data_IF_303755116588
#
_entry.id   IF_303755116588
#
_cell.length_a   1.000
_cell.length_b   1.000
_cell.length_c   1.000
_cell.angle_alpha   90.00
_cell.angle_beta   90.00
_cell.angle_gamma   90.00
#
_symmetry.space_group_name_H-M   'P 1'
#
loop_
_entity.id
_entity.type
_entity.pdbx_description
1 polymer ?
#
# COMPACT_ATOMS: atom_id res chain seq x y z
N UNK A 1 32.95 -80.79 -35.08
CA UNK A 1 34.57 -80.45 -34.93
C UNK A 1 34.92 -79.53 -35.91
N UNK A 2 35.05 -78.53 -35.65
CA UNK A 2 35.96 -77.83 -34.79
C UNK A 2 35.54 -76.44 -34.75
N UNK A 3 35.73 -76.06 -33.54
CA UNK A 3 36.01 -74.96 -32.61
C UNK A 3 36.72 -73.46 -33.03
N UNK A 4 36.59 -72.30 -32.39
CA UNK A 4 36.87 -71.20 -31.89
C UNK A 4 37.40 -70.02 -33.32
N UNK A 5 37.03 -68.82 -33.26
CA UNK A 5 37.76 -67.98 -32.10
C UNK A 5 36.68 -66.34 -31.65
N UNK A 6 37.05 -66.52 -30.60
CA UNK A 6 36.54 -64.84 -29.82
C UNK A 6 37.19 -63.68 -30.60
N UNK A 7 36.04 -62.92 -30.37
CA UNK A 7 36.35 -61.32 -30.71
C UNK A 7 35.87 -60.40 -29.70
N UNK A 8 36.74 -59.88 -28.82
CA UNK A 8 36.31 -58.98 -28.07
C UNK A 8 36.13 -57.46 -28.83
N UNK A 9 34.88 -56.75 -28.07
CA UNK A 9 34.48 -55.80 -29.08
C UNK A 9 34.76 -54.75 -27.69
N UNK A 10 35.73 -53.94 -27.74
CA UNK A 10 35.34 -52.67 -26.42
C UNK A 10 34.63 -51.89 -27.58
N UNK A 11 33.74 -50.86 -27.01
CA UNK A 11 33.26 -50.22 -27.72
C UNK A 11 33.46 -48.96 -26.44
N UNK A 12 34.00 -48.08 -26.98
CA UNK A 12 34.23 -47.09 -26.08
C UNK A 12 33.32 -46.24 -25.86
N UNK A 13 32.18 -45.14 -25.30
CA UNK A 13 31.92 -44.52 -24.99
C UNK A 13 31.75 -43.35 -24.91
N UNK A 14 32.05 -42.33 -25.95
CA UNK A 14 32.23 -41.05 -26.06
C UNK A 14 31.04 -40.33 -26.10
N UNK A 15 31.39 -39.26 -24.66
CA UNK A 15 29.98 -38.64 -24.13
C UNK A 15 29.73 -37.35 -25.31
N UNK A 16 29.47 -36.99 -25.99
CA UNK A 16 29.14 -35.84 -26.52
C UNK A 16 28.23 -34.83 -25.60
N UNK A 17 29.50 -33.78 -25.26
CA UNK A 17 28.76 -32.69 -24.19
C UNK A 17 28.38 -31.53 -24.92
N UNK A 18 27.25 -31.28 -25.25
CA UNK A 18 26.22 -30.50 -25.72
C UNK A 18 26.53 -29.38 -25.18
N UNK A 19 26.98 -28.45 -25.45
CA UNK A 19 27.00 -27.25 -24.45
C UNK A 19 25.64 -26.21 -24.98
N UNK A 20 24.93 -26.58 -23.97
CA UNK A 20 23.41 -25.60 -24.40
C UNK A 20 24.05 -24.31 -24.28
N UNK A 21 23.30 -23.28 -25.10
CA UNK A 21 23.98 -22.01 -24.98
C UNK A 21 23.19 -21.23 -23.58
N UNK A 22 24.00 -20.49 -22.89
CA UNK A 22 23.34 -20.00 -21.50
C UNK A 22 22.99 -18.90 -22.16
N UNK A 23 21.25 -19.09 -21.95
CA UNK A 23 20.40 -17.79 -22.41
C UNK A 23 21.32 -16.66 -22.00
N UNK A 24 21.28 -15.62 -23.01
CA UNK A 24 21.85 -14.20 -22.28
C UNK A 24 20.70 -13.68 -21.88
N UNK A 25 20.69 -12.73 -20.69
CA UNK A 25 20.02 -12.13 -20.05
C UNK A 25 19.51 -11.02 -20.84
N UNK A 26 19.10 -11.07 -21.76
CA UNK A 26 18.78 -9.66 -23.18
C UNK A 26 18.10 -8.83 -22.18
N UNK A 27 18.69 -7.81 -22.13
CA UNK A 27 17.89 -6.28 -21.82
C UNK A 27 16.76 -6.00 -22.06
N UNK A 28 15.87 -5.59 -21.37
CA UNK A 28 14.15 -5.66 -22.08
C UNK A 28 14.57 -4.54 -23.19
N UNK A 29 13.63 -4.70 -24.49
CA UNK A 29 13.53 -3.86 -25.92
C UNK A 29 12.74 -2.61 -24.86
N UNK A 30 13.26 -1.12 -25.87
CA UNK A 30 12.66 -0.21 -25.52
C UNK A 30 11.12 -0.12 -25.33
N UNK A 31 10.95 -1.01 -26.54
CA UNK A 31 9.32 -1.17 -26.44
C UNK A 31 8.34 -1.86 -25.28
N UNK A 32 9.31 -2.29 -25.08
CA UNK A 32 8.83 -3.57 -23.70
C UNK A 32 8.86 -2.77 -22.35
N UNK A 33 9.97 -2.11 -22.36
CA UNK A 33 9.95 -0.80 -21.32
C UNK A 33 8.98 0.10 -21.56
N UNK A 34 8.34 0.55 -22.84
CA UNK A 34 7.22 1.26 -22.66
C UNK A 34 6.05 0.90 -22.41
N UNK A 35 5.77 -0.23 -22.76
CA UNK A 35 4.65 -1.17 -22.22
C UNK A 35 4.45 -1.20 -21.20
N UNK A 36 5.37 -2.09 -20.29
CA UNK A 36 5.39 -1.91 -18.44
C UNK A 36 5.40 -0.70 -18.01
N UNK A 37 5.62 0.58 -18.68
CA UNK A 37 5.48 1.84 -18.41
C UNK A 37 3.94 2.16 -18.40
N UNK A 38 3.28 1.60 -19.23
CA UNK A 38 1.46 2.22 -19.35
C UNK A 38 0.96 1.23 -18.72
N UNK A 39 1.16 0.21 -18.90
CA UNK A 39 0.77 -0.85 -18.00
C UNK A 39 0.73 -0.57 -15.90
N UNK A 40 2.03 -0.13 -15.65
CA UNK A 40 1.77 0.76 -14.12
C UNK A 40 1.20 2.07 -13.97
N UNK A 41 0.98 2.34 -14.96
CA UNK A 41 0.34 4.17 -15.19
C UNK A 41 -1.02 3.92 -15.25
N UNK A 42 -1.66 2.75 -15.83
CA UNK A 42 -3.13 2.48 -15.49
C UNK A 42 -3.71 1.17 -14.71
N UNK A 43 -2.62 0.48 -13.75
CA UNK A 43 -2.71 0.02 -12.82
C UNK A 43 -2.90 0.97 -11.55
N UNK A 44 -2.43 1.85 -11.37
CA UNK A 44 -2.23 3.14 -10.54
C UNK A 44 -3.14 3.72 -10.56
N UNK A 45 -3.68 4.57 -11.75
CA UNK A 45 -5.38 4.78 -12.11
C UNK A 45 -6.63 3.76 -12.07
N UNK A 46 -6.19 2.51 -12.10
CA UNK A 46 -7.29 1.69 -11.66
C UNK A 46 -7.44 1.45 -10.30
N UNK A 47 -6.54 1.35 -9.61
CA UNK A 47 -6.38 1.09 -8.24
C UNK A 47 -6.62 2.62 -7.30
N UNK A 48 -5.82 3.89 -7.64
CA UNK A 48 -6.40 4.74 -6.70
C UNK A 48 -7.66 6.01 -6.97
N UNK A 49 -7.84 5.61 -8.73
CA UNK A 49 -9.19 6.22 -9.15
C UNK A 49 -10.26 5.70 -9.77
N UNK A 50 -10.11 4.47 -9.49
CA UNK A 50 -11.44 3.59 -10.05
C UNK A 50 -11.53 3.75 -12.07
N UNK A 51 -10.55 3.92 -12.28
CA UNK A 51 -10.83 3.69 -13.84
C UNK A 51 -11.01 2.37 -14.37
N UNK A 52 -11.99 2.43 -14.96
CA UNK A 52 -12.64 0.78 -14.96
C UNK A 52 -12.19 0.44 -16.50
N UNK A 53 -12.25 -0.58 -17.02
CA UNK A 53 -12.02 -1.53 -18.23
C UNK A 53 -13.41 -1.22 -18.89
N UNK A 54 -13.61 -0.55 -19.65
CA UNK A 54 -14.87 -1.23 -20.82
C UNK A 54 -14.29 -2.06 -21.54
N UNK A 55 -15.05 -3.25 -21.51
CA UNK A 55 -14.59 -3.86 -23.01
C UNK A 55 -15.08 -4.27 -24.56
N UNK A 56 -15.68 -3.10 -24.60
CA UNK A 56 -16.65 -2.93 -25.31
C UNK A 56 -17.00 -1.55 -26.52
N UNK A 57 -15.46 -0.56 -25.72
CA UNK A 57 -16.05 0.90 -26.41
C UNK A 57 -14.73 1.49 -27.37
N UNK A 58 -15.40 2.50 -28.32
CA UNK A 58 -14.04 2.62 -28.99
C UNK A 58 -13.40 3.57 -28.71
N UNK A 59 -11.89 3.46 -29.35
CA UNK A 59 -10.64 3.94 -28.58
C UNK A 59 -10.84 5.15 -27.95
N UNK A 60 -11.58 5.75 -28.82
CA UNK A 60 -11.94 7.58 -28.39
C UNK A 60 -12.59 7.70 -27.00
N UNK A 61 -13.03 6.78 -26.50
CA UNK A 61 -14.12 6.76 -25.58
C UNK A 61 -13.45 6.53 -24.41
N UNK A 62 -12.29 5.52 -24.52
CA UNK A 62 -11.90 4.88 -23.57
C UNK A 62 -10.75 5.76 -23.24
N UNK A 63 -9.78 6.44 -23.97
CA UNK A 63 -8.83 7.70 -24.21
C UNK A 63 -9.49 8.79 -23.03
N UNK A 64 -10.76 9.48 -23.53
CA UNK A 64 -11.80 10.22 -22.72
C UNK A 64 -11.60 9.97 -21.18
N UNK A 65 -12.16 8.78 -20.96
CA UNK A 65 -12.35 7.96 -19.60
C UNK A 65 -10.40 8.43 -18.97
N UNK A 66 -9.80 7.69 -19.47
CA UNK A 66 -8.45 7.87 -18.64
C UNK A 66 -8.11 9.13 -18.68
N UNK A 67 -8.19 10.22 -20.04
CA UNK A 67 -7.82 11.66 -19.29
C UNK A 67 -8.69 12.63 -17.95
N UNK A 68 -10.19 12.16 -17.97
CA UNK A 68 -10.61 12.28 -16.60
C UNK A 68 -10.50 11.86 -15.51
N UNK A 69 -9.75 10.63 -15.65
CA UNK A 69 -9.31 10.19 -14.20
C UNK A 69 -7.64 10.66 -13.94
N UNK A 70 -7.02 10.91 -14.98
CA UNK A 70 -5.75 11.76 -14.85
C UNK A 70 -6.26 13.16 -13.93
N UNK A 71 -7.09 14.11 -14.71
CA UNK A 71 -7.72 15.31 -14.68
C UNK A 71 -7.79 15.29 -12.79
N UNK A 72 -8.55 14.52 -12.44
CA UNK A 72 -8.89 13.95 -11.17
C UNK A 72 -8.13 13.51 -10.17
N UNK A 73 -7.00 12.86 -10.39
CA UNK A 73 -5.75 13.20 -9.94
C UNK A 73 -4.96 14.48 -9.69
N UNK A 74 -4.80 15.34 -10.88
CA UNK A 74 -3.97 16.65 -10.92
C UNK A 74 -4.64 17.31 -9.91
N UNK A 75 -6.10 17.18 -10.03
CA UNK A 75 -6.81 18.40 -8.96
C UNK A 75 -6.28 18.02 -7.65
N UNK A 76 -7.08 16.45 -7.24
CA UNK A 76 -6.44 15.96 -5.87
C UNK A 76 -4.92 16.63 -5.44
N UNK A 77 -4.37 16.31 -6.16
CA UNK A 77 -2.43 16.92 -5.99
C UNK A 77 -2.11 17.93 -6.46
N UNK A 78 -3.22 19.00 -6.50
CA UNK A 78 -2.40 20.67 -6.71
C UNK A 78 -1.90 20.47 -8.02
N UNK A 79 -1.74 19.48 -8.89
CA UNK A 79 -1.26 19.56 -9.88
C UNK A 79 -1.79 20.13 -11.42
N UNK A 80 -1.40 21.10 -12.51
CA UNK A 80 -2.09 21.47 -13.58
C UNK A 80 -2.51 20.46 -13.81
N UNK A 81 -3.80 20.87 -14.06
CA UNK A 81 -5.03 19.77 -14.54
C UNK A 81 -4.81 19.73 -16.39
N UNK A 82 -4.09 18.96 -16.80
CA UNK A 82 -3.61 18.71 -18.19
C UNK A 82 -4.27 17.63 -18.54
N UNK A 83 -4.77 16.77 -18.15
CA UNK A 83 -5.33 15.36 -18.28
C UNK A 83 -4.89 14.47 -18.75
N UNK A 84 -3.52 14.45 -19.32
CA UNK A 84 -2.36 13.70 -19.90
C UNK A 84 -1.49 13.40 -18.34
N UNK A 85 -0.42 12.50 -19.35
CA UNK A 85 0.23 11.39 -18.27
C UNK A 85 1.92 12.78 -18.44
N UNK A 86 1.83 14.11 -17.78
CA UNK A 86 3.10 14.87 -18.10
C UNK A 86 3.85 14.31 -16.95
N UNK A 87 5.26 15.22 -17.38
CA UNK A 87 6.32 14.57 -16.66
C UNK A 87 6.12 14.73 -14.62
N UNK A 88 5.40 15.79 -14.36
CA UNK A 88 5.38 16.12 -12.86
C UNK A 88 3.64 15.17 -12.34
N UNK A 89 3.19 14.54 -13.38
CA UNK A 89 2.09 13.69 -13.06
C UNK A 89 2.73 12.38 -12.61
N UNK A 90 3.36 11.52 -13.65
CA UNK A 90 4.19 10.66 -13.41
C UNK A 90 5.47 10.81 -12.25
N UNK A 91 6.04 12.10 -11.98
CA UNK A 91 6.76 12.13 -10.69
C UNK A 91 6.30 11.71 -9.25
N UNK A 92 4.73 12.14 -9.32
CA UNK A 92 3.71 11.98 -8.37
C UNK A 92 3.27 10.69 -8.16
N UNK A 93 2.75 9.71 -9.72
CA UNK A 93 2.64 8.59 -9.67
C UNK A 93 3.68 7.21 -8.98
N UNK A 94 5.23 7.79 -9.45
CA UNK A 94 6.37 7.28 -8.32
C UNK A 94 6.24 6.68 -6.91
N UNK A 95 5.81 8.48 -6.20
CA UNK A 95 6.34 8.27 -4.67
C UNK A 95 5.35 7.08 -3.94
N UNK A 96 5.79 6.59 -3.46
CA UNK A 96 5.77 6.05 -2.12
C UNK A 96 4.69 6.28 -1.31
N UNK A 97 3.43 5.79 -1.46
CA UNK A 97 1.75 6.19 -0.58
C UNK A 97 1.24 5.21 -0.44
N UNK A 98 0.39 5.46 1.09
CA UNK A 98 -0.90 4.68 1.24
C UNK A 98 -1.48 3.70 -0.46
N UNK A 99 -2.46 2.37 -0.33
CA UNK A 99 -2.59 1.88 -0.63
C UNK A 99 -4.14 2.03 -1.11
N UNK A 100 -4.67 2.80 0.29
CA UNK A 100 -6.33 3.07 -0.35
C UNK A 100 -6.64 4.00 -1.23
N UNK A 101 -7.81 3.81 -1.72
CA UNK A 101 -8.21 4.64 -3.08
C UNK A 101 -8.23 6.17 -2.54
N UNK A 102 -7.94 7.12 -3.67
CA UNK A 102 -8.03 8.39 -3.43
C UNK A 102 -9.19 9.00 -3.41
N UNK A 103 -10.43 8.63 -4.39
CA UNK A 103 -11.66 8.47 -4.55
C UNK A 103 -12.58 7.32 -3.76
N UNK A 104 -13.25 7.74 -3.59
CA UNK A 104 -14.03 6.76 -2.74
C UNK A 104 -15.13 5.92 -4.17
N UNK A 105 -14.68 4.53 -4.31
CA UNK A 105 -16.04 3.83 -5.11
C UNK A 105 -17.48 3.89 -4.60
N UNK A 106 -17.55 4.12 -3.12
CA UNK A 106 -18.46 4.02 -2.62
C UNK A 106 -19.46 5.56 -1.61
N UNK A 107 -19.63 6.41 -2.10
CA UNK A 107 -20.46 7.23 -2.29
C UNK A 107 -21.78 6.80 -2.23
N UNK A 108 -22.16 5.63 -1.95
CA UNK A 108 -23.36 4.86 -1.49
C UNK A 108 -23.83 4.60 -0.25
N UNK A 109 -22.58 5.23 0.43
CA UNK A 109 -22.96 5.38 2.09
C UNK A 109 -22.75 6.78 2.74
N UNK A 110 -23.66 7.63 3.20
CA UNK A 110 -23.61 8.57 3.52
C UNK A 110 -22.55 9.55 3.96
N UNK A 111 -22.61 10.75 4.61
CA UNK A 111 -21.27 11.09 5.61
C UNK A 111 -20.96 10.25 6.74
N UNK A 112 -19.54 10.04 6.69
CA UNK A 112 -18.65 9.14 8.01
C UNK A 112 -19.19 8.41 8.78
N UNK A 113 -18.11 7.28 7.84
CA UNK A 113 -18.46 5.87 8.60
C UNK A 113 -17.48 5.83 9.39
N UNK A 114 -18.09 5.62 10.82
CA UNK A 114 -17.55 5.40 12.16
C UNK A 114 -17.69 4.52 12.67
N UNK A 115 -17.02 3.99 13.77
CA UNK A 115 -17.69 3.29 15.07
C UNK A 115 -18.64 3.85 15.77
N UNK A 116 -19.65 3.06 16.01
CA UNK A 116 -20.52 3.84 16.82
C UNK A 116 -20.38 3.32 18.91
N UNK A 117 -18.76 2.96 18.87
CA UNK A 117 -18.44 3.05 19.59
C UNK A 117 -16.85 3.44 20.07
N UNK A 118 -16.43 4.47 21.29
CA UNK A 118 -15.59 4.66 21.70
C UNK A 118 -14.62 3.86 22.25
N UNK A 119 -14.86 2.80 22.69
CA UNK A 119 -13.88 1.85 23.15
C UNK A 119 -13.77 0.54 22.10
N UNK A 120 -12.38 0.75 21.76
CA UNK A 120 -11.88 0.37 20.66
C UNK A 120 -10.82 -0.64 20.93
N UNK A 121 -10.37 -1.98 20.67
CA UNK A 121 -9.77 -2.84 20.83
C UNK A 121 -8.77 -3.28 19.49
N UNK A 122 -7.66 -3.17 19.71
CA UNK A 122 -6.59 -3.63 18.93
C UNK A 122 -6.44 -4.56 19.00
N UNK A 123 -5.54 -5.23 17.59
CA UNK A 123 -4.61 -6.67 17.90
C UNK A 123 -3.43 -6.67 16.80
N UNK A 124 -2.20 -7.13 17.40
CA UNK A 124 -1.26 -7.90 16.41
C UNK A 124 -1.38 -9.35 15.94
N UNK A 125 -1.26 -9.13 14.72
CA UNK A 125 -1.16 -10.39 14.70
C UNK A 125 0.10 -11.60 14.39
N UNK A 126 0.83 -10.62 13.77
CA UNK A 126 2.50 -10.70 13.86
C UNK A 126 3.37 -9.49 14.06
N UNK A 127 4.55 -9.35 13.73
CA UNK A 127 5.62 -8.83 13.86
C UNK A 127 6.42 -8.35 12.78
N UNK A 128 7.12 -7.21 11.92
CA UNK A 128 8.22 -7.36 10.85
C UNK A 128 9.07 -7.93 11.39
N UNK A 129 9.98 -8.08 10.89
CA UNK A 129 11.78 -8.50 11.41
C UNK A 129 12.47 -7.59 11.48
N UNK A 130 11.83 -6.70 10.67
CA UNK A 130 13.03 -5.28 10.57
C UNK A 130 13.74 -4.55 12.23
N UNK A 131 12.32 -4.75 12.72
CA UNK A 131 12.15 -3.73 14.34
C UNK A 131 12.02 -5.04 15.56
N UNK A 132 12.26 -4.93 16.73
CA UNK A 132 12.26 -5.56 18.22
C UNK A 132 10.68 -5.37 18.18
N UNK A 133 10.43 -6.12 18.57
CA UNK A 133 9.23 -6.68 19.04
C UNK A 133 8.67 -5.53 19.78
N UNK A 134 9.11 -5.21 21.07
CA UNK A 134 8.73 -4.43 22.25
C UNK A 134 8.98 -2.96 21.63
N UNK A 135 9.78 -2.82 19.73
CA UNK A 135 9.75 -1.28 19.51
C UNK A 135 8.54 -0.91 18.75
N UNK A 136 7.99 -1.96 17.52
CA UNK A 136 6.65 -2.15 17.02
C UNK A 136 5.53 -2.16 18.09
N UNK A 137 5.56 -2.51 19.19
CA UNK A 137 4.11 -2.67 20.56
C UNK A 137 4.45 -1.20 20.76
N UNK A 138 5.36 -0.18 20.81
CA UNK A 138 5.50 0.79 21.69
C UNK A 138 4.82 1.42 20.67
N UNK A 139 5.40 1.85 19.12
CA UNK A 139 5.14 2.49 18.15
C UNK A 139 3.70 2.39 17.84
N UNK A 140 3.09 1.48 17.34
CA UNK A 140 1.74 0.89 17.00
C UNK A 140 1.13 1.67 18.31
N UNK A 141 1.01 1.10 19.59
CA UNK A 141 0.65 2.42 20.97
C UNK A 141 0.72 3.37 21.02
N UNK A 142 1.76 4.58 20.33
CA UNK A 142 1.66 5.88 19.95
C UNK A 142 1.03 5.92 18.59
N UNK A 143 1.33 5.62 17.54
CA UNK A 143 0.18 5.55 16.68
C UNK A 143 -0.99 5.92 17.09
N UNK A 144 -1.79 5.05 17.97
CA UNK A 144 -3.24 5.06 18.42
C UNK A 144 -3.53 6.67 19.08
N UNK A 145 -2.40 6.54 19.93
CA UNK A 145 -2.36 7.66 20.73
C UNK A 145 -2.60 9.35 20.11
N UNK A 146 -2.16 9.18 19.09
CA UNK A 146 -2.40 10.44 18.40
C UNK A 146 -3.86 10.99 17.99
N UNK A 147 -4.92 10.12 17.68
CA UNK A 147 -5.95 9.86 17.83
C UNK A 147 -6.70 10.00 19.26
N UNK A 148 -6.26 9.14 20.16
CA UNK A 148 -6.75 9.02 21.58
C UNK A 148 -7.18 10.75 22.41
N UNK A 149 -5.75 11.13 21.87
CA UNK A 149 -5.18 12.55 22.25
C UNK A 149 -6.52 13.74 21.74
N UNK A 150 -6.98 13.34 21.03
CA UNK A 150 -7.71 15.01 20.44
C UNK A 150 -9.48 13.94 20.06
N UNK A 151 -9.51 13.32 20.60
CA UNK A 151 -11.11 12.42 20.52
C UNK A 151 -11.37 11.57 22.00
N UNK A 152 -12.58 11.35 22.00
CA UNK A 152 -12.88 10.03 22.99
C UNK A 152 -12.80 8.99 23.10
N UNK A 153 -11.96 8.67 22.04
CA UNK A 153 -11.68 7.31 21.58
C UNK A 153 -11.00 6.57 22.59
N UNK A 154 -10.62 5.44 23.01
CA UNK A 154 -9.66 4.86 23.55
C UNK A 154 -9.37 3.44 23.17
N UNK A 155 -7.79 3.20 23.35
CA UNK A 155 -7.36 1.54 22.70
C UNK A 155 -7.20 0.58 23.83
N UNK A 156 -7.98 -0.17 23.20
CA UNK A 156 -6.51 -1.38 24.22
C UNK A 156 -6.40 -2.57 23.74
N UNK A 157 -5.28 -2.99 23.93
CA UNK A 157 -4.73 -4.34 23.28
C UNK A 157 -5.16 -5.63 23.78
N UNK A 158 -5.65 -6.50 22.78
CA UNK A 158 -6.29 -7.75 22.82
C UNK A 158 -4.70 -8.84 22.99
N UNK A 159 -4.67 -9.99 23.32
CA UNK A 159 -3.33 -10.84 22.97
C UNK A 159 -4.13 -11.88 22.26
N UNK A 160 -5.56 -11.93 22.44
CA UNK A 160 -5.91 -13.16 21.56
C UNK A 160 -7.71 -13.20 21.22
N UNK A 161 -8.28 -13.82 20.25
CA UNK A 161 -9.49 -13.30 19.91
C UNK A 161 -9.29 -12.18 18.60
N UNK A 162 -10.27 -11.88 18.28
CA UNK A 162 -10.99 -10.73 17.15
C UNK A 162 -11.24 -9.49 17.79
N UNK A 163 -10.22 -8.80 17.80
CA UNK A 163 -10.49 -6.90 17.95
C UNK A 163 -10.90 -6.11 16.78
N UNK A 164 -11.51 -5.10 16.98
CA UNK A 164 -11.91 -3.66 16.19
C UNK A 164 -11.08 -3.52 14.97
N UNK A 165 -9.39 -3.43 15.19
CA UNK A 165 -8.20 -2.90 14.49
C UNK A 165 -7.54 -4.37 14.48
N UNK A 166 -7.27 -4.87 13.28
CA UNK A 166 -6.27 -6.71 13.77
C UNK A 166 -5.02 -5.84 12.33
N UNK A 167 -4.06 -6.11 12.75
CA UNK A 167 -2.84 -5.39 12.32
C UNK A 167 -2.29 -6.64 12.16
N UNK A 168 -1.33 -6.38 10.70
CA UNK A 168 -0.23 -7.17 10.39
C UNK A 168 0.35 -6.85 9.20
N UNK A 169 1.76 -7.40 9.26
CA UNK A 169 2.57 -7.36 8.49
C UNK A 169 3.14 -7.91 6.95
N UNK A 170 2.93 -7.95 6.01
CA UNK A 170 3.15 -8.58 5.02
C UNK A 170 2.44 -9.50 3.86
N UNK A 171 1.91 -10.70 3.58
CA UNK A 171 1.41 -11.40 2.83
C UNK A 171 0.15 -11.30 3.55
N UNK A 172 -1.19 -10.99 3.98
CA UNK A 172 -2.52 -10.98 4.15
C UNK A 172 -3.68 -11.49 2.93
N UNK A 173 -4.46 -12.24 3.71
CA UNK A 173 -5.32 -12.91 2.88
C UNK A 173 -6.75 -12.12 2.59
N UNK A 174 -6.40 -11.12 2.06
CA UNK A 174 -7.03 -10.06 1.25
C UNK A 174 -7.07 -9.89 -0.49
N UNK A 175 -8.34 -9.08 -0.56
CA UNK A 175 -7.88 -8.81 -2.40
C UNK A 175 -7.03 -7.74 -2.83
N UNK A 176 -6.07 -7.37 -2.29
CA UNK A 176 -5.06 -5.96 -2.66
C UNK A 176 -3.71 -6.01 -1.86
N UNK A 177 -3.14 -7.49 -2.58
CA UNK A 177 -1.65 -7.53 -2.60
C UNK A 177 -0.87 -6.40 -2.53
N UNK A 178 -0.13 -6.06 -1.88
CA UNK A 178 1.59 -5.63 -1.96
C UNK A 178 2.27 -5.82 -3.27
N UNK A 179 3.09 -4.90 -3.61
CA UNK A 179 3.89 -4.46 -4.42
C UNK A 179 5.03 -4.79 -4.44
N UNK A 180 5.81 -5.08 -3.56
CA UNK A 180 7.20 -5.18 -3.12
C UNK A 180 7.81 -3.78 -2.62
N UNK A 181 9.15 -3.47 -2.60
CA UNK A 181 9.38 -2.26 -2.29
C UNK A 181 9.25 -1.29 -3.01
N UNK A 182 8.85 -0.42 -2.58
CA UNK A 182 8.48 1.06 -2.80
C UNK A 182 6.81 0.72 -3.43
N UNK A 183 6.29 2.23 -3.46
CA UNK A 183 5.11 2.05 -4.07
C UNK A 183 3.97 1.93 -3.01
N UNK A 184 3.41 0.89 -2.76
CA UNK A 184 1.98 0.74 -1.72
C UNK A 184 2.93 0.23 -0.06
N UNK A 185 3.05 1.27 0.75
CA UNK A 185 3.93 1.06 2.48
C UNK A 185 2.63 -0.05 2.62
N UNK A 186 1.34 0.59 3.12
CA UNK A 186 0.88 0.28 3.62
C UNK A 186 -1.60 0.38 3.24
N UNK A 187 -2.28 -0.16 3.58
CA UNK A 187 -3.43 0.01 3.86
C UNK A 187 -4.81 -0.62 4.92
N UNK A 188 -5.19 0.47 4.96
CA UNK A 188 -6.18 -0.10 5.66
C UNK A 188 -7.97 -0.19 5.44
N UNK A 189 -8.58 -0.52 6.29
CA UNK A 189 -10.31 -0.67 5.86
C UNK A 189 -10.99 0.42 6.84
N UNK A 190 -12.35 0.90 5.95
CA UNK A 190 -13.22 1.77 6.96
C UNK A 190 -13.60 0.90 8.23
N UNK A 191 -13.96 1.57 8.79
CA UNK A 191 -14.90 1.05 10.27
C UNK A 191 -16.23 0.20 9.71
N UNK A 192 -16.37 -1.36 9.90
CA UNK A 192 -17.00 -2.21 9.78
C UNK A 192 -16.40 -3.30 10.44
N UNK A 193 -17.49 -4.46 10.14
CA UNK A 193 -17.85 -6.03 10.55
C UNK A 193 -16.75 -6.30 9.54
N UNK A 194 -16.40 -7.50 10.35
CA UNK A 194 -15.43 -8.61 9.57
C UNK A 194 -13.80 -7.59 9.20
N UNK A 195 -13.13 -7.63 8.41
CA UNK A 195 -12.15 -6.93 7.83
C UNK A 195 -11.90 -5.61 8.16
N UNK A 196 -13.28 -4.99 8.45
CA UNK A 196 -13.53 -3.77 8.36
C UNK A 196 -12.74 -3.23 9.73
N UNK A 197 -11.77 -1.81 9.65
CA UNK A 197 -10.93 -1.71 10.46
C UNK A 197 -9.38 -2.05 10.68
N UNK A 198 -9.35 -2.93 9.72
CA UNK A 198 -7.80 -3.36 9.90
C UNK A 198 -7.21 -3.12 9.01
N UNK A 199 -5.74 -2.91 9.45
CA UNK A 199 -4.55 -2.35 8.92
C UNK A 199 -3.51 -2.95 8.43
N UNK A 200 -2.76 -3.02 7.34
CA UNK A 200 -1.86 -4.14 6.84
C UNK A 200 -0.80 -3.31 6.22
N UNK A 201 0.78 -3.55 6.75
CA UNK A 201 1.36 -3.03 6.29
C UNK A 201 2.64 -3.97 5.62
N UNK A 202 3.10 -3.41 4.38
CA UNK A 202 4.24 -4.10 3.42
C UNK A 202 5.84 -4.10 3.91
N UNK A 203 5.57 -5.59 4.60
CA UNK A 203 6.93 -6.19 4.91
C UNK A 203 8.06 -6.18 4.36
N UNK A 204 7.66 -5.99 2.50
CA UNK A 204 8.84 -5.93 1.51
C UNK A 204 9.39 -4.57 1.75
N UNK A 205 8.77 -3.68 2.60
CA UNK A 205 9.49 -2.36 2.91
C UNK A 205 10.23 -2.79 4.14
N UNK A 206 11.36 -1.36 4.08
CA UNK A 206 12.55 -2.03 5.83
C UNK A 206 11.53 -0.86 6.65
N UNK A 207 11.23 -1.08 7.53
CA UNK A 207 10.11 0.11 8.62
C UNK A 207 11.33 -0.59 9.58
N UNK A 208 11.43 1.07 9.83
CA UNK A 208 12.29 1.87 11.13
C UNK A 208 11.54 2.78 12.11
N UNK A 209 12.02 3.30 13.41
CA UNK A 209 11.74 4.51 13.74
C UNK A 209 12.30 5.75 14.00
N UNK A 210 11.64 6.46 14.06
CA UNK A 210 12.73 7.78 13.66
C UNK A 210 13.43 8.13 12.97
N UNK A 211 13.47 7.79 11.71
CA UNK A 211 14.63 7.59 10.97
C UNK A 211 13.89 7.65 9.54
N UNK A 212 15.20 8.36 8.55
CA UNK A 212 15.06 8.78 7.24
C UNK A 212 15.16 7.80 6.05
N UNK A 213 15.63 6.50 6.76
CA UNK A 213 16.86 5.78 6.04
C UNK A 213 15.71 4.35 6.06
N UNK A 214 14.79 4.62 6.04
CA UNK A 214 13.59 3.56 6.06
C UNK A 214 12.18 4.21 5.88
N UNK A 215 11.40 2.91 6.10
CA UNK A 215 9.60 3.76 6.30
C UNK A 215 9.49 3.60 7.37
N UNK A 216 9.07 5.24 7.89
CA UNK A 216 9.01 5.04 9.59
C UNK A 216 7.40 4.80 9.82
N UNK A 217 7.36 3.73 10.85
CA UNK A 217 6.09 2.87 11.33
C UNK A 217 5.19 3.89 11.80
N UNK A 218 5.85 4.73 12.89
CA UNK A 218 4.95 5.60 13.75
C UNK A 218 3.94 6.14 12.39
N UNK A 219 4.68 7.10 11.41
CA UNK A 219 3.83 7.89 10.39
C UNK A 219 3.45 7.29 9.41
N UNK A 220 3.43 5.86 9.14
CA UNK A 220 2.49 4.96 8.44
C UNK A 220 1.34 4.28 9.09
N UNK A 221 1.57 3.78 10.15
CA UNK A 221 0.91 3.30 11.64
C UNK A 221 -0.30 4.69 11.54
N UNK A 222 0.15 5.83 12.40
CA UNK A 222 -0.92 6.72 12.34
C UNK A 222 -1.81 7.22 11.37
N UNK A 223 -1.34 7.37 10.02
CA UNK A 223 -1.99 7.27 8.37
C UNK A 223 -3.00 6.13 8.10
N UNK A 224 -3.02 5.15 8.58
CA UNK A 224 -3.62 3.64 8.37
C UNK A 224 -4.78 3.87 9.35
N UNK A 225 -4.60 4.13 10.66
CA UNK A 225 -5.16 3.69 11.79
C UNK A 225 -6.22 5.21 11.43
N UNK A 226 -6.04 6.44 10.53
CA UNK A 226 -7.06 7.32 10.38
C UNK A 226 -8.29 6.64 9.52
N UNK A 227 -7.77 5.65 8.32
CA UNK A 227 -8.69 5.17 7.79
C UNK A 227 -9.65 4.02 8.41
N UNK A 228 -8.78 3.62 9.54
CA UNK A 228 -9.51 2.32 10.28
C UNK A 228 -10.36 3.27 11.13
N UNK A 229 -10.17 4.40 11.52
CA UNK A 229 -11.10 5.31 12.52
C UNK A 229 -12.22 5.91 10.88
N UNK A 230 -12.02 5.89 10.18
CA UNK A 230 -13.22 6.68 9.26
C UNK A 230 -13.02 7.96 8.12
N UNK A 231 -11.39 8.35 8.51
CA UNK A 231 -10.96 9.20 7.49
C UNK A 231 -10.73 8.78 6.01
N UNK A 232 -10.94 9.45 5.27
CA UNK A 232 -10.40 9.72 3.92
C UNK A 232 -9.17 10.62 3.26
N UNK A 233 -8.46 9.98 2.55
CA UNK A 233 -7.24 10.96 2.61
C UNK A 233 -7.27 11.87 2.36
N UNK A 234 -6.37 13.18 2.90
CA UNK A 234 -6.48 14.47 3.25
C UNK A 234 -5.79 15.00 1.58
N UNK A 235 -6.47 16.45 0.77
CA UNK A 235 -5.81 16.70 -0.17
C UNK A 235 -4.65 17.95 0.46
N UNK A 236 -4.57 18.18 1.51
CA UNK A 236 -3.15 19.00 2.61
C UNK A 236 -1.95 18.58 2.33
N UNK A 237 -0.83 18.61 0.99
CA UNK A 237 0.26 17.91 1.54
C UNK A 237 0.84 18.15 2.80
N UNK A 238 0.31 19.03 3.52
CA UNK A 238 1.15 19.11 5.23
C UNK A 238 0.46 18.04 5.84
N UNK A 239 -0.98 17.64 5.84
CA UNK A 239 -1.97 16.75 6.87
C UNK A 239 -1.23 15.66 6.80
N UNK A 240 -1.31 14.62 7.82
CA UNK A 240 -0.93 13.23 8.19
C UNK A 240 -1.70 12.24 7.45
N UNK A 241 -3.01 12.38 6.88
CA UNK A 241 -3.85 11.93 6.14
C UNK A 241 -3.85 11.76 4.38
N UNK A 242 -2.69 12.98 3.97
CA UNK A 242 -1.75 12.95 2.86
C UNK A 242 -1.41 11.75 1.88
N UNK A 243 -2.12 11.21 1.32
CA UNK A 243 -1.50 9.69 0.92
C UNK A 243 -0.04 9.66 0.53
N UNK A 244 0.59 10.44 0.01
CA UNK A 244 1.81 10.37 -0.21
C UNK A 244 2.83 10.46 0.83
N UNK A 245 3.82 9.06 0.98
CA UNK A 245 4.83 9.26 2.31
C UNK A 245 5.17 10.64 2.06
N UNK A 246 5.81 11.07 3.34
CA UNK A 246 7.07 12.24 3.19
C UNK A 246 7.46 12.07 5.06
N UNK A 247 8.82 11.78 5.05
CA UNK A 247 8.95 11.87 6.30
C UNK A 247 8.66 12.92 7.06
N UNK A 248 8.94 13.14 8.99
CA UNK A 248 8.89 14.35 9.12
C UNK A 248 9.56 13.79 10.80
N UNK A 249 10.13 14.84 10.98
CA UNK A 249 10.82 14.72 12.11
C UNK A 249 9.98 14.77 13.19
N UNK A 250 9.26 13.55 13.80
CA UNK A 250 8.76 12.64 15.28
C UNK A 250 9.28 13.83 16.41
N UNK A 251 10.62 14.36 16.78
CA UNK A 251 10.76 14.80 18.23
C UNK A 251 9.76 16.14 18.61
N UNK A 252 8.83 16.86 17.17
CA UNK A 252 8.04 17.56 17.85
C UNK A 252 6.63 17.58 16.94
N UNK A 253 6.09 16.36 16.66
CA UNK A 253 4.93 15.90 16.24
C UNK A 253 3.98 16.65 16.65
N UNK A 254 3.32 17.25 15.95
CA UNK A 254 1.60 17.45 16.19
C UNK A 254 1.30 17.08 15.41
N UNK A 255 -0.07 16.40 15.74
CA UNK A 255 -1.26 15.57 14.77
C UNK A 255 -1.58 16.89 13.91
N UNK A 256 -1.42 17.07 12.37
CA UNK A 256 -2.00 18.71 11.90
C UNK A 256 -3.49 19.09 11.70
N UNK A 257 -3.67 20.22 11.80
CA UNK A 257 -4.90 20.56 12.34
C UNK A 257 -5.88 20.32 11.09
N UNK A 258 -5.88 19.72 10.08
CA UNK A 258 -6.82 19.01 9.24
C UNK A 258 -7.53 18.08 9.88
N UNK A 259 -6.20 17.33 9.92
CA UNK A 259 -6.42 15.74 10.60
C UNK A 259 -6.92 15.87 11.77
N UNK A 260 -7.16 16.72 12.73
CA UNK A 260 -7.36 17.32 13.62
C UNK A 260 -9.31 17.16 13.87
N UNK A 261 -9.33 18.29 13.22
CA UNK A 261 -10.46 18.61 11.84
C UNK A 261 -11.80 17.77 11.77
N UNK A 262 -10.74 16.80 11.33
CA UNK A 262 -11.68 15.36 10.09
C UNK A 262 -11.76 14.42 11.02
N UNK A 263 -11.18 14.55 12.05
CA UNK A 263 -11.10 13.11 13.10
C UNK A 263 -12.64 14.04 13.95
N UNK A 264 -11.89 14.97 14.60
CA UNK A 264 -13.44 15.52 15.53
C UNK A 264 -15.06 15.79 14.88
N UNK A 265 -14.69 15.78 13.32
CA UNK A 265 -16.11 15.66 12.73
C UNK A 265 -16.71 14.42 13.18
N UNK A 266 -16.07 13.04 12.76
CA UNK A 266 -16.25 12.10 13.40
C UNK A 266 -16.67 11.80 14.50
N UNK A 267 -15.56 11.45 15.56
CA UNK A 267 -16.28 11.61 16.78
C UNK A 267 -16.11 12.75 18.40
N UNK A 268 -15.90 13.83 17.97
CA UNK A 268 -16.07 14.84 18.41
C UNK A 268 -15.21 15.11 19.32
N UNK A 269 -15.09 16.21 19.95
CA UNK A 269 -13.58 16.96 20.65
C UNK A 269 -13.20 16.23 22.27
N UNK A 270 -12.36 15.77 22.46
CA UNK A 270 -11.93 14.76 24.15
C UNK A 270 -12.48 15.68 24.71
N UNK A 271 -13.31 15.49 25.63
CA UNK A 271 -14.04 15.83 27.39
C UNK A 271 -12.63 15.90 28.35
N UNK A 272 -12.67 17.18 28.53
CA UNK A 272 -11.37 17.85 29.28
C UNK A 272 -11.61 16.96 31.15
#
# INVERSE_FOLDING_TARGET
>A
MLHAYCIFLLLTLTCAIHAAPIASSSGKSNEDIAEVMLITRLGYLKRFYNLTEQRSATSSRSSGQKSLKIREMQRFFGLNVTGVLDPETIQMMKKSRCGVPDVSQYSTFGPGIKWQKNKLTYRLENYTPDMPVSEVDRVIQQALRVWANVTPLTFTRLNTGTADIMISFGSHGDFYPFDGPGGTLAHAFSPSDGIGGDAHFDDDERFTENSSRGTDLFLVAAHEFGHSLGLSHSKDPTALMYPVYKYRDLNSYVLPQDDVKGIQSLYGKKSI
#
